data_IF_701848190824
#
_entry.id   IF_701848190824
#
_cell.length_a   1.000
_cell.length_b   1.000
_cell.length_c   1.000
_cell.angle_alpha   90.00
_cell.angle_beta   90.00
_cell.angle_gamma   90.00
#
_symmetry.space_group_name_H-M   'P 1'
#
loop_
_entity.id
_entity.type
_entity.pdbx_description
1 polymer ?
#
# COMPACT_ATOMS: atom_id res chain seq x y z
N UNK A 1 -9.11 9.20 -13.97
CA UNK A 1 -7.48 9.32 -14.36
C UNK A 1 -7.35 8.85 -15.47
N UNK A 2 -6.33 9.67 -16.58
CA UNK A 2 -6.09 9.29 -17.73
C UNK A 2 -4.98 8.79 -18.06
N UNK A 3 -4.40 8.44 -19.18
CA UNK A 3 -3.24 7.83 -19.61
C UNK A 3 -1.99 8.54 -18.26
N UNK A 4 -1.72 9.80 -18.24
CA UNK A 4 -0.66 10.20 -17.75
C UNK A 4 -0.48 10.09 -16.27
N UNK A 5 -1.58 9.42 -15.37
CA UNK A 5 -1.90 8.64 -14.28
C UNK A 5 -1.66 7.70 -13.95
N UNK A 6 -1.91 6.79 -15.04
CA UNK A 6 -1.12 5.06 -14.88
C UNK A 6 0.17 5.11 -15.56
N UNK A 7 0.88 6.07 -16.82
CA UNK A 7 2.04 6.46 -17.05
C UNK A 7 2.96 6.55 -15.36
N UNK A 8 2.17 7.35 -14.24
CA UNK A 8 3.01 7.20 -12.97
C UNK A 8 3.58 5.92 -12.54
N UNK A 9 3.07 4.98 -12.80
CA UNK A 9 3.57 3.78 -12.25
C UNK A 9 4.58 2.84 -13.42
N UNK A 10 4.87 3.70 -14.41
CA UNK A 10 5.96 2.77 -15.39
C UNK A 10 7.22 3.17 -14.50
N UNK A 11 7.83 2.07 -14.80
CA UNK A 11 9.13 2.19 -14.28
C UNK A 11 9.24 2.42 -12.40
N UNK A 12 8.03 2.52 -11.65
CA UNK A 12 8.04 2.73 -10.21
C UNK A 12 6.64 1.92 -9.83
N UNK A 13 6.52 0.87 -10.20
CA UNK A 13 5.60 -0.12 -9.67
C UNK A 13 6.81 -0.75 -8.15
N UNK A 14 5.90 -0.90 -7.22
CA UNK A 14 6.50 -1.12 -6.17
C UNK A 14 6.94 0.04 -5.06
N UNK A 15 6.68 1.17 -5.60
CA UNK A 15 7.17 2.44 -4.91
C UNK A 15 5.82 3.50 -4.86
N UNK A 16 4.79 3.84 -6.19
CA UNK A 16 4.23 4.41 -5.82
C UNK A 16 3.02 4.16 -5.40
N UNK A 17 2.45 3.09 -6.16
CA UNK A 17 1.47 2.02 -5.53
C UNK A 17 1.48 1.63 -3.92
N UNK A 18 2.62 1.19 -3.36
CA UNK A 18 2.73 1.31 -2.35
C UNK A 18 2.64 2.29 -1.15
N UNK A 19 3.45 3.69 -1.82
CA UNK A 19 3.28 4.26 -0.98
C UNK A 19 1.64 5.55 -1.09
N UNK A 20 1.17 5.21 -2.05
CA UNK A 20 -0.16 5.44 -2.43
C UNK A 20 -1.33 4.60 -1.25
N UNK A 21 -0.85 3.79 -1.33
CA UNK A 21 -1.59 2.78 0.22
C UNK A 21 -1.24 3.25 1.36
N UNK A 22 0.13 3.73 1.83
CA UNK A 22 0.58 3.75 2.74
C UNK A 22 -0.21 5.01 3.39
N UNK A 23 -0.24 6.06 2.06
CA UNK A 23 -1.13 7.55 2.29
C UNK A 23 -2.68 7.66 2.70
N UNK A 24 -3.17 6.41 1.77
CA UNK A 24 -4.48 5.69 2.51
C UNK A 24 -4.82 5.82 3.68
N UNK A 25 -4.13 4.90 4.56
CA UNK A 25 -4.17 4.54 5.28
C UNK A 25 -3.55 5.62 6.54
N UNK A 26 -2.71 6.50 6.19
CA UNK A 26 -2.18 7.50 6.96
C UNK A 26 -3.16 8.41 7.36
N UNK A 27 -4.23 8.86 6.26
CA UNK A 27 -5.44 9.72 6.07
C UNK A 27 -6.36 9.21 6.54
N UNK A 28 -6.27 8.13 7.18
CA UNK A 28 -7.55 7.02 7.83
C UNK A 28 -7.23 7.52 9.62
N UNK A 29 -5.98 7.05 9.73
CA UNK A 29 -5.30 7.41 11.44
C UNK A 29 -5.45 8.86 11.33
N UNK A 30 -5.26 9.71 10.68
CA UNK A 30 -4.94 11.28 11.07
C UNK A 30 -6.69 11.92 11.02
N UNK A 31 -7.76 11.36 10.09
CA UNK A 31 -8.88 11.32 10.43
C UNK A 31 -9.68 10.73 11.36
N UNK A 32 -8.91 9.89 12.43
CA UNK A 32 -9.46 9.44 13.50
C UNK A 32 -10.75 8.38 13.25
N UNK A 33 -10.52 7.74 12.42
CA UNK A 33 -11.47 6.62 11.80
C UNK A 33 -11.03 5.25 12.32
N UNK A 34 -9.67 4.75 12.18
CA UNK A 34 -8.99 4.04 12.39
C UNK A 34 -7.71 3.84 13.22
N UNK A 35 -8.03 3.15 14.26
CA UNK A 35 -6.44 2.72 15.06
C UNK A 35 -5.14 2.40 14.13
N UNK A 36 -4.14 3.63 14.47
CA UNK A 36 -3.14 3.41 13.65
C UNK A 36 -2.26 1.94 14.26
N UNK A 37 -2.13 1.91 15.47
CA UNK A 37 -1.42 1.05 15.76
C UNK A 37 -2.06 -0.34 15.48
N UNK A 38 -2.93 -0.63 14.71
CA UNK A 38 -4.16 -1.91 14.44
C UNK A 38 -4.28 -2.16 13.14
N UNK A 39 -2.90 -1.88 11.80
CA UNK A 39 -3.15 -1.46 11.05
C UNK A 39 -3.08 -2.97 10.18
N UNK A 40 -3.44 -3.67 8.91
CA UNK A 40 -3.02 -4.22 8.33
C UNK A 40 -3.70 -4.22 6.87
N UNK A 41 -2.41 -4.97 6.01
CA UNK A 41 -2.69 -4.95 4.38
C UNK A 41 -2.76 -6.34 3.71
N UNK A 42 -3.72 -6.69 3.08
CA UNK A 42 -3.72 -7.76 2.03
C UNK A 42 -3.89 -7.67 0.84
N UNK A 43 -3.42 -8.55 -0.33
CA UNK A 43 -3.48 -8.48 -1.65
C UNK A 43 -3.19 -9.63 -2.43
N UNK A 44 -3.51 -9.84 -3.62
CA UNK A 44 -3.70 -11.15 -4.67
C UNK A 44 -3.02 -10.52 -5.83
N UNK A 45 -1.86 -11.63 -6.24
CA UNK A 45 -1.31 -11.36 -7.20
C UNK A 45 -0.21 -10.33 -7.31
N UNK A 46 -0.40 -9.16 -8.33
CA UNK A 46 0.17 -7.73 -7.99
C UNK A 46 0.10 -7.41 -6.96
N UNK A 47 -1.12 -7.25 -5.98
CA UNK A 47 -1.39 -6.69 -5.04
C UNK A 47 -0.45 -7.58 -3.64
N UNK A 48 -0.01 -8.30 -4.15
CA UNK A 48 0.37 -9.54 -2.62
C UNK A 48 2.09 -8.94 -3.13
N UNK A 49 2.84 -8.67 -4.22
CA UNK A 49 4.25 -7.47 -4.19
C UNK A 49 3.93 -6.21 -3.49
N UNK A 50 2.71 -5.76 -3.44
CA UNK A 50 2.65 -4.22 -2.76
C UNK A 50 2.48 -4.89 -1.66
N UNK A 51 1.42 -5.47 -1.56
CA UNK A 51 1.49 -6.02 0.53
C UNK A 51 2.80 -6.55 1.25
N UNK A 52 4.29 -7.40 0.32
CA UNK A 52 5.32 -7.56 1.01
C UNK A 52 6.28 -6.43 0.74
N UNK A 53 5.97 -5.53 -0.17
CA UNK A 53 6.74 -4.30 -0.57
C UNK A 53 6.37 -3.15 0.87
N UNK A 54 5.15 -3.12 1.19
CA UNK A 54 4.59 -2.31 1.80
C UNK A 54 5.10 -2.96 3.65
N UNK A 55 5.18 -4.20 4.21
CA UNK A 55 5.42 -4.49 4.96
C UNK A 55 7.25 -4.48 5.28
N UNK A 56 8.04 -5.06 3.95
CA UNK A 56 9.35 -5.05 3.82
C UNK A 56 10.38 -3.41 3.90
N UNK A 57 8.95 -2.53 3.29
CA UNK A 57 9.99 -1.10 3.15
C UNK A 57 9.23 0.35 3.44
N UNK A 58 8.09 -0.08 4.30
CA UNK A 58 7.19 0.85 5.04
C UNK A 58 7.18 0.58 6.39
N UNK A 59 6.97 1.36 7.36
CA UNK A 59 6.74 1.25 8.44
C UNK A 59 5.08 2.06 8.97
N UNK A 60 3.84 1.44 8.28
CA UNK A 60 2.62 1.51 8.38
C UNK A 60 1.89 0.44 8.65
N UNK A 61 2.36 -1.23 8.09
CA UNK A 61 1.27 -1.79 8.59
C UNK A 61 1.79 -2.81 9.53
N UNK A 62 1.08 -3.40 10.32
CA UNK A 62 2.26 -4.36 11.55
C UNK A 62 1.61 -5.52 10.71
N UNK A 63 0.81 -6.16 10.11
CA UNK A 63 0.36 -7.02 9.32
C UNK A 63 -0.06 -7.37 8.15
N UNK A 64 0.27 -8.45 7.42
CA UNK A 64 -0.62 -8.49 5.92
C UNK A 64 -0.42 -9.95 5.60
N UNK A 65 -0.88 -10.08 4.23
CA UNK A 65 -1.15 -11.56 4.01
C UNK A 65 -1.36 -11.28 2.31
N UNK A 66 -0.17 -11.63 1.89
CA UNK A 66 -0.04 -12.00 0.51
C UNK A 66 -0.63 -13.09 -0.08
N UNK A 67 -1.12 -13.71 -1.32
CA UNK A 67 -1.52 -14.04 -1.89
C UNK A 67 -1.57 -14.44 -3.42
N UNK A 68 -0.76 -15.32 -3.66
CA UNK A 68 0.03 -15.67 -5.58
C UNK A 68 1.03 -14.71 -5.61
N UNK A 69 1.76 -14.14 -5.31
CA UNK A 69 2.35 -12.48 -5.10
C UNK A 69 3.66 -12.28 -4.46
#
# INVERSE_FOLDING_TARGET
YGREFRERLLGRWGIVDVDDCCSCAKFLVESGKVDGDRLCITGGSAGGYTTLAALAFREMFKAGASLYG
#
